data_IF_479313882327
#
_entry.id   IF_479313882327
#
_cell.length_a   1.000
_cell.length_b   1.000
_cell.length_c   1.000
_cell.angle_alpha   90.00
_cell.angle_beta   90.00
_cell.angle_gamma   90.00
#
_symmetry.space_group_name_H-M   'P 1'
#
loop_
_entity.id
_entity.type
_entity.pdbx_description
1 polymer ?
#
# COMPACT_ATOMS: atom_id res chain seq x y z
N UNK A 1 -4.25 10.87 7.90
CA UNK A 1 -4.24 12.25 7.41
C UNK A 1 -4.95 12.09 6.05
N UNK A 2 -5.47 13.37 5.42
CA UNK A 2 -6.04 13.54 4.16
C UNK A 2 -4.76 13.75 2.98
N UNK A 3 -4.36 13.31 1.72
CA UNK A 3 -3.87 13.54 0.89
C UNK A 3 -3.68 15.32 0.81
N UNK A 4 -2.84 16.30 1.30
CA UNK A 4 -2.81 16.95 0.68
C UNK A 4 -2.29 18.22 -0.57
N UNK A 5 -2.91 16.72 -1.61
CA UNK A 5 -3.10 17.42 -2.36
C UNK A 5 -4.53 17.51 -3.47
N UNK A 6 -4.95 17.88 -4.26
CA UNK A 6 -5.91 17.54 -5.06
C UNK A 6 -6.39 15.83 -5.77
N UNK A 7 -6.84 14.88 -4.81
CA UNK A 7 -7.22 13.98 -5.57
C UNK A 7 -7.80 13.60 -7.37
N UNK A 8 -7.44 12.88 -7.80
CA UNK A 8 -7.92 12.90 -9.45
C UNK A 8 -7.21 12.93 -10.56
N UNK A 9 -5.47 13.71 -9.84
CA UNK A 9 -4.74 14.07 -11.07
C UNK A 9 -4.43 13.38 -12.29
N UNK A 10 -4.14 11.86 -11.62
CA UNK A 10 -3.88 11.02 -12.37
C UNK A 10 -4.59 10.18 -13.25
N UNK A 11 -6.13 10.60 -13.08
CA UNK A 11 -7.20 10.25 -13.85
C UNK A 11 -7.45 11.12 -14.86
N UNK A 12 -6.96 12.53 -14.28
CA UNK A 12 -7.68 13.30 -15.23
C UNK A 12 -6.06 13.33 -16.37
N UNK A 13 -4.93 12.71 -16.27
CA UNK A 13 -3.89 12.86 -17.07
C UNK A 13 -3.86 11.35 -17.92
N UNK A 14 -4.83 10.49 -18.03
CA UNK A 14 -5.18 9.16 -18.48
C UNK A 14 -4.05 8.53 -17.94
N UNK A 15 -3.55 8.15 -16.88
CA UNK A 15 -2.32 7.48 -16.44
C UNK A 15 -2.59 6.16 -15.90
N UNK A 16 -1.66 5.23 -16.64
CA UNK A 16 -1.30 3.84 -16.50
C UNK A 16 -1.45 3.77 -15.07
N UNK A 17 -2.14 4.04 -14.22
CA UNK A 17 -2.10 3.61 -12.53
C UNK A 17 -2.59 2.16 -12.26
N UNK A 18 -1.89 1.44 -11.45
CA UNK A 18 -2.12 0.16 -11.29
C UNK A 18 -3.90 -0.37 -10.42
N UNK A 19 -4.55 0.90 -9.94
CA UNK A 19 -6.20 0.72 -9.74
C UNK A 19 -6.43 1.15 -11.24
N UNK A 20 -6.19 1.84 -12.35
CA UNK A 20 -6.78 2.03 -13.34
C UNK A 20 -6.54 0.97 -14.42
N UNK A 21 -5.81 0.23 -14.19
CA UNK A 21 -4.98 -1.03 -15.19
C UNK A 21 -6.39 -2.24 -14.30
N UNK A 22 -6.23 -2.69 -13.15
CA UNK A 22 -6.47 -3.85 -12.49
C UNK A 22 -8.03 -3.69 -11.53
N UNK A 23 -8.29 -2.10 -11.62
CA UNK A 23 -9.57 -2.05 -10.97
C UNK A 23 -8.98 -1.97 -9.62
N UNK A 24 -10.00 -0.84 -8.25
CA UNK A 24 -9.75 -0.46 -6.96
C UNK A 24 -9.70 -2.03 -6.18
N UNK A 25 -10.38 -3.19 -6.58
CA UNK A 25 -10.93 -4.15 -5.73
C UNK A 25 -9.55 -4.74 -5.80
N UNK A 26 -9.13 -5.09 -6.95
CA UNK A 26 -7.71 -5.95 -7.03
C UNK A 26 -6.52 -5.52 -6.39
N UNK A 27 -6.97 -4.22 -6.46
CA UNK A 27 -5.60 -3.27 -6.18
C UNK A 27 -5.31 -3.35 -4.81
N UNK A 28 -6.16 -3.27 -3.75
CA UNK A 28 -6.55 -3.67 -2.50
C UNK A 28 -5.89 -4.51 -1.81
N UNK A 29 -7.02 -5.83 -2.97
CA UNK A 29 -6.26 -7.18 -2.19
C UNK A 29 -4.70 -7.38 -2.48
N UNK A 30 -4.35 -6.87 -4.04
CA UNK A 30 -2.79 -7.02 -3.88
C UNK A 30 -2.06 -6.46 -3.10
N UNK A 31 -2.40 -4.81 -2.90
CA UNK A 31 -1.91 -4.33 -1.45
C UNK A 31 -1.88 -5.22 -0.01
N UNK A 32 -2.69 -5.72 0.02
CA UNK A 32 -2.93 -6.34 1.00
C UNK A 32 -1.67 -7.63 1.18
N UNK A 33 -1.69 -8.41 0.17
CA UNK A 33 -0.71 -9.27 -0.05
C UNK A 33 1.05 -9.23 0.15
N UNK A 34 0.69 -8.03 -0.68
CA UNK A 34 2.35 -7.49 -0.16
C UNK A 34 2.67 -6.97 0.73
N UNK A 35 2.29 -6.64 1.49
CA UNK A 35 2.06 -6.56 3.17
C UNK A 35 2.24 -7.83 4.02
N UNK A 36 1.28 -8.61 3.60
CA UNK A 36 1.61 -9.95 4.35
C UNK A 36 2.95 -10.62 4.20
N UNK A 37 3.04 -10.25 2.78
CA UNK A 37 4.81 -11.14 2.37
C UNK A 37 5.81 -10.16 3.03
N UNK A 38 5.46 -8.81 2.87
CA UNK A 38 6.82 -7.91 3.53
C UNK A 38 6.98 -8.44 5.34
N UNK A 39 5.87 -7.97 6.56
CA UNK A 39 5.69 -9.15 7.55
C UNK A 39 6.12 -10.13 7.36
N UNK A 40 5.64 -11.11 6.72
CA UNK A 40 6.24 -12.45 7.05
C UNK A 40 7.79 -12.61 6.73
N UNK A 41 8.26 -11.91 5.96
CA UNK A 41 9.88 -11.58 5.27
C UNK A 41 10.81 -11.31 6.64
N UNK A 42 10.38 -10.10 7.03
CA UNK A 42 10.98 -9.33 7.97
C UNK A 42 11.01 -10.04 9.28
N UNK A 43 9.49 -10.40 9.83
CA UNK A 43 9.63 -11.43 10.67
C UNK A 43 10.10 -12.83 11.11
N UNK A 44 10.85 -12.60 9.99
CA UNK A 44 12.69 -14.12 9.68
C UNK A 44 13.68 -13.81 10.12
N UNK A 45 13.49 -12.25 10.67
CA UNK A 45 15.14 -11.82 10.57
C UNK A 45 15.03 -12.11 12.30
N UNK A 46 16.47 -12.62 12.72
CA UNK A 46 16.51 -12.45 14.47
C UNK A 46 17.10 -11.00 15.14
N UNK A 47 16.16 -10.34 14.50
CA UNK A 47 16.47 -8.78 15.21
C UNK A 47 14.68 -8.79 15.66
N UNK A 48 14.81 -7.43 15.92
CA UNK A 48 13.44 -6.79 16.78
C UNK A 48 13.53 -5.78 15.45
N UNK A 49 11.68 -6.48 14.88
CA UNK A 49 11.37 -5.96 13.74
C UNK A 49 9.83 -5.07 13.81
N UNK A 50 9.41 -4.92 14.71
CA UNK A 50 8.09 -4.40 15.59
C UNK A 50 8.11 -3.39 14.50
N UNK A 51 9.00 -2.05 14.07
CA UNK A 51 9.03 -0.98 13.74
C UNK A 51 8.59 -0.72 12.32
N UNK A 52 9.64 -2.10 11.65
CA UNK A 52 9.13 -2.12 9.99
C UNK A 52 7.62 -2.55 10.21
N UNK A 53 6.92 -3.76 10.83
CA UNK A 53 5.98 -4.46 10.55
C UNK A 53 4.77 -3.29 10.37
N UNK A 54 5.07 -2.68 11.14
CA UNK A 54 3.86 -1.64 11.79
C UNK A 54 4.18 -0.21 10.89
N UNK A 55 5.29 -0.35 10.13
CA UNK A 55 5.25 0.74 8.55
C UNK A 55 4.55 -0.19 7.70
N UNK A 56 4.88 -1.48 7.17
CA UNK A 56 4.05 -1.98 6.16
C UNK A 56 2.58 -2.22 6.13
N UNK A 57 1.95 -1.91 7.67
CA UNK A 57 0.92 -2.15 8.13
C UNK A 57 0.48 -0.72 7.72
N UNK A 58 0.88 0.19 8.32
CA UNK A 58 0.47 1.62 7.94
C UNK A 58 0.10 2.06 6.29
N UNK A 59 1.61 1.84 5.94
CA UNK A 59 0.86 1.95 4.67
C UNK A 59 -0.39 1.80 3.45
N UNK A 60 -0.39 0.80 4.27
CA UNK A 60 -2.46 0.42 3.65
C UNK A 60 -3.52 1.07 4.41
N UNK A 61 -3.11 1.26 5.83
CA UNK A 61 -4.31 1.42 6.44
C UNK A 61 -4.18 3.09 6.60
N UNK A 62 -3.41 3.81 6.48
CA UNK A 62 -3.67 5.38 6.35
C UNK A 62 -4.55 5.34 5.23
N UNK A 63 -5.81 6.19 5.61
CA UNK A 63 -6.63 6.96 4.79
C UNK A 63 -5.79 8.12 3.66
N UNK A 64 -6.57 7.84 2.32
CA UNK A 64 -5.99 8.24 1.27
C UNK A 64 -6.75 10.43 1.46
#
# INVERSE_FOLDING_TARGET
EQLGKTPGKDQAANKATYPAIHGIATSEARARELVEEAVATVSTLNLKTRVLEDIARFIIARSS
#
